data_IF_039012652709
#
_entry.id   IF_039012652709
#
_cell.length_a   1.000
_cell.length_b   1.000
_cell.length_c   1.000
_cell.angle_alpha   90.00
_cell.angle_beta   90.00
_cell.angle_gamma   90.00
#
_symmetry.space_group_name_H-M   'P 1'
#
loop_
_entity.id
_entity.type
_entity.pdbx_description
1 polymer ?
#
# COMPACT_ATOMS: atom_id res chain seq x y z
N UNK A 1 6.67 -9.53 4.53
CA UNK A 1 8.02 -10.25 4.97
C UNK A 1 8.56 -9.72 3.50
N UNK A 2 9.71 -9.00 3.03
CA UNK A 2 10.44 -8.99 1.99
C UNK A 2 10.84 -9.95 1.25
N UNK A 3 10.81 -10.46 0.37
CA UNK A 3 10.93 -11.16 -1.02
C UNK A 3 12.59 -10.87 -1.31
N UNK A 4 13.14 -12.48 -1.96
CA UNK A 4 14.72 -12.90 -1.80
C UNK A 4 14.65 -12.01 -3.00
N UNK A 5 15.68 -11.13 -2.83
CA UNK A 5 16.10 -10.03 -3.77
C UNK A 5 15.36 -8.83 -4.34
N UNK A 6 14.25 -8.69 -3.25
CA UNK A 6 13.47 -7.34 -3.50
C UNK A 6 14.78 -6.57 -3.01
N UNK A 7 14.32 -4.99 -3.21
CA UNK A 7 14.89 -3.70 -3.37
C UNK A 7 15.44 -3.10 -2.04
N UNK A 8 14.72 -3.23 -0.68
CA UNK A 8 15.04 -3.55 0.57
C UNK A 8 16.28 -3.95 1.39
N UNK A 9 16.68 -5.11 0.39
CA UNK A 9 17.28 -6.31 0.98
C UNK A 9 18.85 -5.71 1.07
N UNK A 10 19.62 -6.40 1.90
CA UNK A 10 21.24 -5.71 2.17
C UNK A 10 21.79 -5.74 0.80
N UNK A 11 21.90 -5.97 -0.38
CA UNK A 11 21.95 -5.74 -1.82
C UNK A 11 21.24 -4.84 -2.65
N UNK A 12 19.89 -4.51 -1.79
CA UNK A 12 18.95 -3.85 -2.82
C UNK A 12 19.61 -2.42 -2.98
N UNK A 13 18.88 -1.76 -3.95
CA UNK A 13 18.96 -0.03 -4.33
C UNK A 13 18.44 0.81 -3.38
N UNK A 14 17.26 -0.13 -2.17
CA UNK A 14 16.36 0.64 -1.39
C UNK A 14 17.04 0.07 0.01
N UNK A 15 17.91 -0.43 0.31
CA UNK A 15 18.67 -0.79 1.63
C UNK A 15 19.13 0.51 2.29
N UNK A 16 18.30 0.41 3.57
CA UNK A 16 18.35 1.69 4.94
C UNK A 16 17.28 2.56 4.36
N UNK A 17 16.45 2.42 3.76
CA UNK A 17 15.22 3.74 3.38
C UNK A 17 14.44 3.52 4.70
N UNK A 18 14.32 2.54 5.15
CA UNK A 18 13.55 2.18 6.72
C UNK A 18 13.87 3.11 7.40
N UNK A 19 15.93 4.08 7.73
CA UNK A 19 16.21 4.87 8.33
C UNK A 19 15.85 6.13 7.73
N UNK A 20 15.78 6.65 6.50
CA UNK A 20 15.31 7.66 6.06
C UNK A 20 14.08 8.67 7.00
N UNK A 21 14.29 9.85 6.70
CA UNK A 21 13.18 10.30 7.22
C UNK A 21 12.56 10.27 8.03
N UNK A 22 13.81 10.34 9.39
CA UNK A 22 13.53 9.93 10.76
C UNK A 22 12.72 8.78 11.01
N UNK A 23 12.84 7.62 10.37
CA UNK A 23 12.11 6.41 10.35
C UNK A 23 10.72 6.28 10.06
N UNK A 24 10.09 7.49 9.13
CA UNK A 24 8.67 7.99 8.31
C UNK A 24 8.41 6.66 7.64
N UNK A 25 9.21 5.79 6.97
CA UNK A 25 9.08 4.87 5.93
C UNK A 25 8.72 2.93 6.66
N UNK A 26 7.69 2.75 6.95
CA UNK A 26 7.93 1.45 7.27
C UNK A 26 7.72 0.40 5.85
N UNK A 27 8.54 -0.49 5.51
CA UNK A 27 9.22 -1.54 4.82
C UNK A 27 8.24 -2.83 4.65
N UNK A 28 7.57 -3.30 5.35
CA UNK A 28 6.62 -4.08 5.68
C UNK A 28 5.36 -3.90 5.25
N UNK A 29 4.00 -4.94 4.92
CA UNK A 29 3.16 -5.31 4.39
C UNK A 29 1.77 -4.04 4.99
N UNK A 30 0.85 -3.21 4.93
CA UNK A 30 -0.37 -2.81 5.01
C UNK A 30 -0.30 -1.37 4.81
N UNK A 31 0.34 -0.70 3.87
CA UNK A 31 0.33 0.35 2.84
C UNK A 31 -0.51 -0.11 1.75
N UNK A 32 -1.33 0.77 1.31
CA UNK A 32 -2.07 0.35 -0.24
C UNK A 32 -1.85 2.39 -0.60
N UNK A 33 -1.92 2.38 -2.45
CA UNK A 33 -1.90 3.54 -2.75
C UNK A 33 -3.75 4.07 -3.16
N UNK A 34 -4.18 4.96 -2.64
CA UNK A 34 -5.05 5.31 -3.58
C UNK A 34 -5.37 5.87 -4.68
N UNK A 35 -6.16 4.87 -5.70
CA UNK A 35 -5.49 5.65 -6.94
C UNK A 35 -7.36 5.74 -7.64
N UNK A 36 -7.51 6.52 -8.11
CA UNK A 36 -8.85 7.12 -8.51
C UNK A 36 -8.46 7.81 -9.63
N UNK A 37 -9.99 7.36 -10.96
CA UNK A 37 -9.60 7.32 -12.13
C UNK A 37 -7.94 7.51 -12.86
N UNK A 38 -7.23 6.35 -12.30
CA UNK A 38 -6.18 5.43 -12.73
C UNK A 38 -4.48 6.72 -12.26
N UNK A 39 -5.24 8.04 -11.65
CA UNK A 39 -4.03 8.40 -10.38
C UNK A 39 -3.89 8.26 -9.09
N UNK A 40 -2.60 8.42 -8.57
CA UNK A 40 -2.44 8.17 -7.24
C UNK A 40 -3.02 9.27 -6.64
N UNK A 41 -3.46 9.82 -5.78
CA UNK A 41 -4.28 10.52 -4.92
C UNK A 41 -3.92 10.38 -3.70
N UNK A 42 -3.34 9.75 -3.06
CA UNK A 42 -2.73 9.51 -1.45
C UNK A 42 -2.46 7.99 -1.08
N UNK A 43 -2.68 7.92 0.12
CA UNK A 43 -2.52 5.99 0.52
C UNK A 43 -2.63 6.16 1.57
N UNK A 44 -3.56 5.22 2.08
CA UNK A 44 -4.11 4.26 3.28
C UNK A 44 -2.80 3.02 3.71
N UNK A 45 -2.83 3.10 5.23
CA UNK A 45 -1.85 2.41 6.12
C UNK A 45 -2.51 1.52 7.02
N UNK A 46 -2.61 0.15 7.10
CA UNK A 46 -3.24 -0.51 7.94
C UNK A 46 -2.03 -1.17 9.23
N UNK A 47 -1.90 -1.36 10.23
CA UNK A 47 -0.90 -2.31 11.41
C UNK A 47 -2.10 -2.70 12.52
N UNK A 48 -1.59 -4.09 12.62
CA UNK A 48 -2.05 -4.65 14.21
C UNK A 48 -2.58 -5.98 13.62
N UNK A 49 -2.65 -6.86 12.49
CA UNK A 49 -2.98 -8.39 12.33
C UNK A 49 -2.14 -8.64 11.64
N UNK A 50 -2.48 -9.47 10.92
CA UNK A 50 -1.25 -10.64 10.12
C UNK A 50 -1.09 -9.29 8.63
N UNK A 51 -0.22 -9.35 8.39
CA UNK A 51 -0.12 -9.31 7.04
C UNK A 51 -1.33 -9.52 5.88
N UNK A 52 -1.80 -10.19 6.11
CA UNK A 52 -3.41 -11.03 4.91
C UNK A 52 -4.08 -9.99 5.53
N UNK A 53 -4.35 -9.85 6.95
CA UNK A 53 -5.27 -8.79 7.73
C UNK A 53 -5.31 -7.56 7.43
N UNK A 54 -4.17 -6.94 7.47
CA UNK A 54 -3.40 -5.49 7.02
C UNK A 54 -3.96 -5.24 5.90
N UNK A 55 -3.61 -5.89 4.48
CA UNK A 55 -4.20 -5.98 3.57
C UNK A 55 -5.97 -6.34 3.08
N UNK A 56 -5.86 -7.05 3.60
CA UNK A 56 -8.11 -7.16 3.83
C UNK A 56 -8.50 -5.57 4.38
N UNK A 57 -8.09 -5.47 5.66
CA UNK A 57 -8.28 -4.05 6.10
C UNK A 57 -8.25 -3.04 4.90
N UNK A 58 -7.05 -2.58 4.38
CA UNK A 58 -6.82 -1.81 3.36
C UNK A 58 -7.97 -2.00 2.15
N UNK A 59 -8.06 -3.09 1.82
CA UNK A 59 -8.52 -3.04 0.28
C UNK A 59 -10.04 -3.07 0.79
N UNK A 60 -10.87 -3.21 2.22
CA UNK A 60 -12.14 -3.01 2.58
C UNK A 60 -12.55 -1.24 2.59
N UNK A 61 -11.18 -0.61 2.90
CA UNK A 61 -11.24 0.99 3.08
C UNK A 61 -11.17 1.31 1.69
N UNK A 62 -10.68 0.60 1.17
CA UNK A 62 -10.57 1.33 -0.76
C UNK A 62 -11.96 1.12 -1.29
N UNK A 63 -12.94 -0.62 -1.11
CA UNK A 63 -14.36 -0.50 -1.53
C UNK A 63 -14.97 0.57 -0.36
N UNK A 64 -14.75 0.84 0.73
CA UNK A 64 -15.64 2.22 1.26
C UNK A 64 -15.69 2.74 0.21
N UNK A 65 -14.35 3.79 0.16
CA UNK A 65 -13.86 4.76 -0.53
C UNK A 65 -14.61 4.89 -2.35
N UNK A 66 -14.72 3.62 -3.10
CA UNK A 66 -15.78 3.70 -4.24
C UNK A 66 -16.50 3.36 -3.56
N UNK A 67 -17.38 3.21 -2.77
CA UNK A 67 -19.26 3.25 -2.38
C UNK A 67 -19.47 4.63 -1.95
N UNK A 68 -18.62 5.38 -1.41
CA UNK A 68 -18.61 6.93 -1.20
C UNK A 68 -18.28 7.51 -2.10
N UNK A 69 -17.86 7.41 -3.01
CA UNK A 69 -17.67 8.31 -4.57
C UNK A 69 -18.84 8.05 -5.13
N UNK A 70 -19.27 6.78 -5.37
CA UNK A 70 -20.36 6.13 -6.34
C UNK A 70 -19.67 6.24 -7.69
N UNK A 71 -20.57 6.02 -9.11
CA UNK A 71 -20.00 5.45 -10.08
C UNK A 71 -19.57 6.39 -10.89
N UNK A 72 -19.42 7.73 -10.61
CA UNK A 72 -18.67 8.96 -11.03
C UNK A 72 -16.81 8.76 -10.83
N UNK A 73 -16.70 8.14 -10.39
CA UNK A 73 -15.09 8.40 -10.46
C UNK A 73 -15.12 6.81 -10.07
N UNK A 74 -13.83 6.28 -10.87
CA UNK A 74 -13.12 4.59 -10.64
C UNK A 74 -11.68 4.58 -9.40
N UNK A 75 -12.17 3.53 -8.51
CA UNK A 75 -11.19 3.45 -7.38
C UNK A 75 -10.87 2.56 -7.65
N UNK A 76 -9.46 2.11 -7.54
CA UNK A 76 -8.74 0.75 -7.62
C UNK A 76 -8.65 0.04 -6.13
N UNK A 77 -9.59 -1.07 -6.12
CA UNK A 77 -9.54 -1.82 -5.27
C UNK A 77 -9.06 -3.41 -5.13
N UNK A 78 -8.34 -3.07 -5.94
CA UNK A 78 -7.53 -4.36 -5.65
C UNK A 78 -6.05 -4.18 -4.99
N UNK A 79 -5.42 -5.18 -4.73
CA UNK A 79 -3.95 -4.74 -3.15
C UNK A 79 -2.65 -4.84 -4.42
N UNK A 80 -2.73 -5.22 -5.78
CA UNK A 80 -1.86 -4.91 -6.29
C UNK A 80 -2.16 -4.01 -7.96
N UNK A 81 -1.51 -2.86 -7.92
CA UNK A 81 -1.34 -1.92 -8.64
C UNK A 81 -0.95 -2.74 -10.15
N UNK A 82 -0.14 -3.56 -10.16
CA UNK A 82 0.91 -3.57 -11.71
C UNK A 82 0.10 -4.21 -12.75
N UNK A 83 -0.32 -3.70 -13.86
CA UNK A 83 -1.07 -4.50 -14.69
C UNK A 83 0.48 -4.72 -15.65
#
# INVERSE_FOLDING_TARGET
>A
MNQPGGPATIHGEAFGIHAMMPGKFAIFVGGLPIVVNGSVIGGVGVSGGSSEDDIAVGVAALKALQSYLGNVYDVMTEPDIKK
#
